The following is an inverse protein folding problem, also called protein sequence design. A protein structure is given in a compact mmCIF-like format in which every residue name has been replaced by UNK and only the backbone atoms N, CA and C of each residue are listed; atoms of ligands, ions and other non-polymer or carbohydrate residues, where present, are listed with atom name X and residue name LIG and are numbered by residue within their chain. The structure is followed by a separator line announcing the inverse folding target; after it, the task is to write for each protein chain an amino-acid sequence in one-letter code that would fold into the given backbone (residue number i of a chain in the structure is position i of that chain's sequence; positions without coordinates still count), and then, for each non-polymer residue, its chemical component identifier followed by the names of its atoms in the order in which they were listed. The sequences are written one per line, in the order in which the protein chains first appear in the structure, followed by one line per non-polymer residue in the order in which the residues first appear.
data_IF_469847207109
#
_entry.id   IF_469847207109
#
_cell.length_a   1.000
_cell.length_b   1.000
_cell.length_c   1.000
_cell.angle_alpha   90.00
_cell.angle_beta   90.00
_cell.angle_gamma   90.00
#
_symmetry.space_group_name_H-M   'P 1'
#
loop_
_entity.id
_entity.type
_entity.pdbx_description
1 polymer ?
#
# COMPACT_ATOMS: atom_id res chain seq x y z
N UNK A 1 13.08 17.90 13.56
CA UNK A 1 11.72 18.70 12.31
C UNK A 1 12.28 18.76 11.29
N UNK A 2 12.08 17.62 10.57
CA UNK A 2 12.61 17.53 9.05
C UNK A 2 11.91 17.35 8.01
N UNK A 3 10.52 18.01 8.42
CA UNK A 3 9.67 18.63 7.18
C UNK A 3 8.01 17.65 7.03
N UNK A 4 8.55 16.97 8.12
CA UNK A 4 7.46 15.39 7.91
C UNK A 4 5.62 16.00 8.78
N UNK A 5 5.20 16.45 8.56
CA UNK A 5 3.81 16.77 9.71
C UNK A 5 2.62 15.07 9.37
N UNK A 6 2.47 15.42 10.17
CA UNK A 6 1.09 14.31 11.05
C UNK A 6 -0.23 14.55 9.91
N UNK A 7 -0.63 14.13 8.64
CA UNK A 7 -1.36 13.94 8.08
C UNK A 7 -2.91 13.48 8.36
N UNK A 8 -3.26 12.27 8.16
CA UNK A 8 -4.17 11.27 9.15
C UNK A 8 -3.49 10.71 10.19
N UNK A 9 -5.36 10.07 10.95
CA UNK A 9 -4.43 9.45 12.18
C UNK A 9 -5.71 8.71 11.91
N UNK A 10 -5.59 6.76 11.92
CA UNK A 10 -6.86 6.15 12.23
C UNK A 10 -6.48 5.25 13.83
N UNK A 11 -7.73 4.97 14.18
CA UNK A 11 -7.32 3.92 14.91
C UNK A 11 -8.84 2.69 14.96
N UNK A 12 -8.21 1.68 15.38
CA UNK A 12 -9.34 0.39 15.06
C UNK A 12 -10.22 1.43 16.63
N UNK A 13 -11.60 0.99 16.14
CA UNK A 13 -12.84 0.47 16.84
C UNK A 13 -12.77 -1.06 17.87
N UNK A 14 -12.36 -1.02 19.07
CA UNK A 14 -12.66 -2.02 19.91
C UNK A 14 -13.50 -2.39 21.17
N UNK A 15 -14.54 -2.75 20.96
CA UNK A 15 -15.44 -3.49 22.09
C UNK A 15 -14.96 -3.83 23.43
N UNK A 16 -13.03 -3.95 23.35
CA UNK A 16 -12.71 -4.89 24.27
C UNK A 16 -11.42 -4.29 24.66
N UNK A 17 -10.82 -3.06 24.20
CA UNK A 17 -10.17 -2.44 24.84
C UNK A 17 -10.59 -0.78 24.78
N UNK A 18 -10.05 0.56 25.35
CA UNK A 18 -10.51 1.73 25.72
C UNK A 18 -9.64 2.14 24.50
N UNK A 19 -9.79 3.57 24.32
CA UNK A 19 -9.11 4.30 22.64
C UNK A 19 -7.93 4.33 23.18
N UNK A 20 -7.59 4.67 24.24
CA UNK A 20 -5.73 4.67 24.46
C UNK A 20 -5.11 3.74 24.20
N UNK A 21 -5.76 2.23 24.33
CA UNK A 21 -5.03 1.16 24.09
C UNK A 21 -5.48 -0.18 22.91
N UNK A 22 -5.93 1.08 21.98
CA UNK A 22 -6.30 -0.03 21.17
C UNK A 22 -5.22 0.64 19.94
N UNK A 23 -5.07 -0.54 18.65
CA UNK A 23 -4.23 -0.15 17.69
C UNK A 23 -4.31 1.19 17.25
N UNK A 24 -3.33 1.96 16.65
CA UNK A 24 -3.66 3.23 16.10
C UNK A 24 -2.52 3.31 15.00
N UNK A 25 -2.63 3.83 13.92
CA UNK A 25 -1.85 4.06 12.45
C UNK A 25 -1.81 5.90 12.44
N UNK A 26 -0.97 6.23 12.33
CA UNK A 26 -0.35 7.20 11.63
C UNK A 26 0.46 8.00 10.60
N UNK A 27 -0.07 9.03 9.74
CA UNK A 27 0.49 9.04 8.62
C UNK A 27 1.03 10.24 8.69
N UNK A 28 2.58 10.29 8.32
CA UNK A 28 3.31 11.59 8.25
C UNK A 28 3.63 11.60 6.58
N UNK A 29 3.65 12.97 6.00
CA UNK A 29 4.33 13.21 4.55
C UNK A 29 4.90 14.16 4.43
N UNK A 30 5.99 14.12 3.80
CA UNK A 30 6.53 15.56 3.62
C UNK A 30 6.30 16.41 2.39
N UNK A 31 5.72 17.13 2.37
CA UNK A 31 5.48 17.85 1.13
C UNK A 31 6.44 18.54 0.04
N UNK A 32 7.86 18.70 0.47
CA UNK A 32 8.89 18.82 -0.34
C UNK A 32 9.17 17.39 -1.19
N UNK A 33 8.94 15.85 -1.02
CA UNK A 33 8.76 15.01 -1.45
C UNK A 33 7.57 14.39 -2.58
N UNK A 34 6.74 15.22 -2.96
CA UNK A 34 5.62 15.37 -3.51
C UNK A 34 6.46 15.10 -5.07
N UNK A 35 5.60 13.91 -5.61
CA UNK A 35 5.57 12.93 -7.06
C UNK A 35 5.24 13.62 -8.21
N UNK A 36 5.58 14.83 -8.45
CA UNK A 36 4.74 16.08 -9.16
C UNK A 36 5.31 15.51 -10.51
N UNK A 37 5.94 14.73 -11.00
CA UNK A 37 6.76 14.87 -12.36
C UNK A 37 5.82 13.38 -13.36
N UNK A 38 5.00 12.86 -12.70
CA UNK A 38 4.55 11.65 -13.38
C UNK A 38 3.24 11.35 -14.01
N UNK A 39 2.40 12.48 -14.50
CA UNK A 39 0.86 12.82 -14.87
C UNK A 39 0.07 12.12 -14.05
N UNK A 40 0.49 11.71 -12.99
CA UNK A 40 -0.28 10.48 -12.70
C UNK A 40 -1.23 10.89 -10.91
N UNK A 41 -1.49 12.24 -11.22
CA UNK A 41 -1.91 12.86 -9.77
C UNK A 41 -0.79 12.98 -8.65
N UNK A 42 -0.91 13.94 -7.80
CA UNK A 42 0.09 14.03 -6.67
C UNK A 42 0.21 12.63 -6.07
N UNK A 43 1.28 12.18 -6.18
CA UNK A 43 1.67 11.19 -5.16
C UNK A 43 3.01 11.40 -4.14
N UNK A 44 2.86 11.34 -2.97
CA UNK A 44 3.61 11.46 -1.73
C UNK A 44 4.27 10.09 -1.09
N UNK A 45 5.38 9.94 -1.00
CA UNK A 45 5.96 9.40 0.41
C UNK A 45 5.66 9.88 1.19
N UNK A 46 5.08 8.68 2.13
CA UNK A 46 4.51 8.75 3.62
C UNK A 46 5.30 7.38 4.80
N UNK A 47 5.88 8.16 5.40
CA UNK A 47 5.66 7.35 7.01
C UNK A 47 4.64 6.52 7.59
N UNK A 48 4.74 5.63 7.84
CA UNK A 48 3.47 5.05 8.56
C UNK A 48 4.31 4.58 9.89
N UNK A 49 3.35 4.97 11.27
CA UNK A 49 3.95 4.67 12.39
C UNK A 49 2.61 3.96 13.03
N UNK A 50 2.76 2.85 13.40
CA UNK A 50 1.93 2.00 13.26
C UNK A 50 2.41 1.54 15.19
N UNK A 51 0.87 1.54 16.37
CA UNK A 51 1.29 2.23 17.29
C UNK A 51 0.17 0.70 18.16
N UNK A 52 0.37 0.35 19.29
CA UNK A 52 -0.46 -0.16 19.92
C UNK A 52 -0.26 -0.42 21.92
N UNK A 53 -1.06 0.05 22.49
CA UNK A 53 -0.64 0.21 23.68
C UNK A 53 -1.13 -1.19 24.94
N UNK A 54 -1.77 -1.85 24.06
CA UNK A 54 -2.70 -3.21 24.94
C UNK A 54 -1.53 -4.22 25.05
N UNK A 55 -0.17 -4.51 24.63
CA UNK A 55 0.93 -5.16 25.06
C UNK A 55 0.72 -6.70 23.44
N UNK A 56 -0.05 -6.46 22.78
CA UNK A 56 -0.33 -7.23 21.41
C UNK A 56 -0.14 -6.63 20.30
N UNK A 57 0.92 -5.44 20.50
CA UNK A 57 1.58 -4.88 19.35
C UNK A 57 2.79 -4.54 19.11
N UNK A 58 3.34 -4.69 18.59
CA UNK A 58 4.61 -3.68 18.35
C UNK A 58 4.66 -2.50 17.80
N UNK A 59 5.48 -1.33 18.13
CA UNK A 59 5.93 -0.03 17.34
C UNK A 59 5.97 -0.47 16.23
N UNK A 60 6.00 -0.14 15.23
CA UNK A 60 6.39 -0.13 13.60
C UNK A 60 6.21 1.23 12.86
N UNK A 61 7.14 1.26 12.40
CA UNK A 61 7.75 2.76 11.21
C UNK A 61 7.91 2.17 10.03
N UNK A 62 7.35 2.27 8.93
CA UNK A 62 7.15 2.01 7.54
C UNK A 62 7.07 3.10 6.58
N UNK A 63 7.90 2.42 5.69
CA UNK A 63 7.62 3.60 4.35
C UNK A 63 6.41 3.35 3.24
N UNK A 64 5.79 4.21 2.60
CA UNK A 64 4.54 4.02 2.20
C UNK A 64 4.17 5.29 0.81
N UNK A 65 3.29 5.11 0.00
CA UNK A 65 2.90 5.74 -1.04
C UNK A 65 1.72 6.08 -0.68
N UNK A 66 1.72 7.27 -0.91
CA UNK A 66 0.30 8.30 -1.13
C UNK A 66 -0.43 8.56 -2.08
N UNK A 67 -1.30 8.64 -2.54
CA UNK A 67 -1.81 8.96 -3.74
C UNK A 67 -3.23 9.63 -3.49
N UNK A 68 -2.84 11.12 -3.96
CA UNK A 68 -4.20 12.26 -3.74
C UNK A 68 -5.47 11.72 -4.37
N UNK A 69 -5.18 11.22 -5.30
CA UNK A 69 -6.62 10.79 -6.09
C UNK A 69 -7.51 9.66 -5.63
N UNK A 70 -6.53 9.18 -4.38
CA UNK A 70 -7.17 7.72 -4.49
C UNK A 70 -7.73 7.66 -3.31
N UNK A 71 -7.66 8.11 -2.47
CA UNK A 71 -7.78 8.94 -0.60
C UNK A 71 -7.47 7.26 -0.01
N UNK A 72 -6.72 6.10 -1.14
CA UNK A 72 -6.45 4.98 -0.43
C UNK A 72 -5.05 4.85 -0.17
N UNK A 73 -4.53 5.33 0.82
CA UNK A 73 -2.81 5.03 1.00
C UNK A 73 -2.16 4.11 0.85
N UNK A 74 -1.28 3.64 0.07
CA UNK A 74 -0.84 2.77 -0.21
C UNK A 74 0.16 2.32 0.65
N UNK A 75 0.53 1.32 1.59
CA UNK A 75 1.09 0.54 2.67
C UNK A 75 2.43 -0.16 1.72
N UNK A 76 3.83 0.29 2.07
CA UNK A 76 4.91 -0.45 1.28
C UNK A 76 5.25 -0.58 2.36
N UNK A 77 5.61 -1.86 2.54
CA UNK A 77 5.81 -2.65 3.51
C UNK A 77 7.26 -3.77 2.98
N UNK A 78 8.39 -3.41 2.50
CA UNK A 78 9.12 -4.67 1.79
C UNK A 78 10.32 -4.49 2.64
N UNK A 79 10.95 -5.39 3.32
CA UNK A 79 12.62 -5.18 3.81
C UNK A 79 13.25 -4.28 2.84
N UNK A 80 12.84 -4.05 1.53
CA UNK A 80 13.68 -3.35 0.90
C UNK A 80 13.97 -2.12 1.09
N UNK A 81 12.71 -1.47 1.28
CA UNK A 81 12.33 0.09 1.67
C UNK A 81 11.83 0.54 3.08
N UNK A 82 12.58 -0.10 3.79
CA UNK A 82 13.23 0.30 5.72
C UNK A 82 11.71 -0.16 6.36
N UNK A 83 11.85 -1.00 7.40
CA UNK A 83 10.29 -1.01 8.08
C UNK A 83 11.37 -1.39 9.42
N UNK A 84 10.68 -0.58 10.90
CA UNK A 84 11.64 -0.60 11.89
C UNK A 84 10.15 -1.59 12.79
N UNK A 85 10.25 -2.05 12.98
CA UNK A 85 9.83 -3.56 14.10
C UNK A 85 9.96 -3.55 15.65
N UNK A 86 9.72 -2.65 16.74
CA UNK A 86 9.86 -2.63 18.27
C UNK A 86 8.99 -2.98 19.18
N UNK A 87 9.99 -4.25 19.74
CA UNK A 87 9.00 -4.47 20.87
C UNK A 87 8.79 -3.35 22.02
N UNK A 88 7.84 -3.06 22.61
CA UNK A 88 7.42 -2.33 23.95
C UNK A 88 8.30 -2.84 25.27
N UNK A 89 8.89 -4.00 25.25
CA UNK A 89 9.95 -4.10 26.05
C UNK A 89 10.95 -3.94 25.96
N UNK A 90 12.15 -3.99 26.31
CA UNK A 90 13.72 -3.14 26.08
C UNK A 90 13.51 -2.14 24.71
N UNK A 91 12.83 -1.00 24.52
CA UNK A 91 12.44 0.10 24.03
C UNK A 91 14.13 1.02 23.91
N UNK A 92 14.49 0.85 22.95
CA UNK A 92 16.08 1.31 22.92
C UNK A 92 15.59 2.70 21.77
N UNK A 93 15.55 3.43 22.30
CA UNK A 93 15.20 5.39 21.64
C UNK A 93 15.92 5.34 20.26
N UNK A 94 17.55 5.20 20.80
CA UNK A 94 18.27 5.41 19.50
C UNK A 94 18.28 4.76 18.41
N UNK A 95 18.28 3.28 18.80
CA UNK A 95 18.34 2.35 17.58
C UNK A 95 17.03 2.50 16.76
N UNK A 96 15.83 2.74 17.66
CA UNK A 96 14.65 3.53 17.06
C UNK A 96 14.89 4.95 15.72
N UNK A 97 15.30 5.92 16.44
CA UNK A 97 15.76 6.74 15.92
C UNK A 97 16.56 6.50 14.51
N UNK A 98 18.01 6.23 14.52
CA UNK A 98 18.33 5.58 13.80
C UNK A 98 17.71 4.62 12.67
N UNK A 99 17.13 3.83 12.86
CA UNK A 99 16.31 3.19 11.86
C UNK A 99 15.24 4.12 10.90
N UNK A 100 14.39 5.01 11.92
CA UNK A 100 13.78 5.98 11.56
C UNK A 100 14.48 6.65 10.26
N UNK A 101 15.30 6.99 10.37
CA UNK A 101 16.30 7.93 9.49
C UNK A 101 16.57 6.98 8.51
N UNK A 102 16.75 5.86 8.49
CA UNK A 102 17.06 4.75 7.43
C UNK A 102 15.66 4.41 6.54
N UNK A 103 14.34 4.71 7.04
CA UNK A 103 12.99 4.42 6.32
C UNK A 103 12.99 5.90 5.70
N UNK A 104 13.11 7.27 6.45
CA UNK A 104 13.13 8.48 5.46
C UNK A 104 13.70 8.11 4.17
N UNK A 105 15.31 7.81 4.40
CA UNK A 105 16.16 7.80 3.03
C UNK A 105 15.42 6.84 1.99
N UNK A 106 14.82 5.65 2.76
CA UNK A 106 14.86 4.57 1.47
C UNK A 106 13.71 5.04 0.83
N UNK A 107 12.47 6.15 1.63
CA UNK A 107 10.98 6.53 1.13
C UNK A 107 10.98 7.37 0.04
N UNK A 108 12.78 8.05 -0.54
CA UNK A 108 12.87 9.08 -1.66
C UNK A 108 13.30 8.01 -2.84
N UNK A 109 13.79 6.60 -2.41
CA UNK A 109 14.02 5.54 -3.76
C UNK A 109 12.92 4.92 -4.23
N UNK A 110 11.26 5.31 -3.78
CA UNK A 110 10.27 4.79 -4.36
C UNK A 110 9.49 5.74 -5.33
N UNK A 111 10.01 6.71 -5.36
CA UNK A 111 10.02 7.56 -6.78
C UNK A 111 10.31 6.94 -7.94
N UNK A 112 11.66 6.19 -7.94
CA UNK A 112 12.53 5.67 -8.93
C UNK A 112 11.87 4.14 -9.37
N UNK A 113 11.07 3.63 -8.14
CA UNK A 113 10.46 2.09 -8.57
C UNK A 113 9.23 2.88 -9.35
N UNK A 114 8.46 3.94 -8.87
CA UNK A 114 7.10 4.13 -9.78
C UNK A 114 7.57 4.52 -10.97
N UNK A 115 8.84 5.76 -11.16
CA UNK A 115 8.77 6.27 -12.97
C UNK A 115 9.36 5.21 -13.62
N UNK A 116 10.45 3.77 -12.92
CA UNK A 116 10.50 2.39 -13.57
C UNK A 116 9.09 1.90 -13.99
N UNK A 117 8.29 1.78 -13.13
CA UNK A 117 6.45 0.85 -13.83
C UNK A 117 5.92 1.63 -14.59
N UNK A 118 5.62 2.76 -14.33
CA UNK A 118 5.55 4.19 -15.28
C UNK A 118 6.06 3.80 -16.91
N UNK A 119 6.94 3.72 -17.09
CA UNK A 119 8.24 2.90 -18.46
C UNK A 119 7.51 1.83 -19.01
N UNK A 120 7.22 0.64 -17.86
CA UNK A 120 6.73 -0.42 -18.48
C UNK A 120 5.67 -0.45 -19.36
N UNK A 121 5.62 -0.94 -20.38
CA UNK A 121 3.89 -0.75 -21.38
C UNK A 121 3.52 -2.60 -21.06
N UNK A 122 2.44 -2.53 -20.15
CA UNK A 122 2.22 -4.35 -21.04
C UNK A 122 1.18 -4.58 -21.89
N UNK A 123 1.91 -5.69 -22.38
CA UNK A 123 0.96 -6.21 -23.89
C UNK A 123 -0.94 -6.53 -22.54
N UNK A 124 -1.95 -6.51 -23.54
CA UNK A 124 -3.37 -7.29 -22.91
C UNK A 124 -3.03 -8.84 -22.26
N UNK A 125 -2.36 -9.77 -22.88
CA UNK A 125 -2.18 -10.70 -22.03
C UNK A 125 -1.01 -10.28 -21.05
N UNK A 126 0.04 -9.55 -20.64
CA UNK A 126 0.60 -9.66 -19.41
C UNK A 126 -0.29 -8.89 -18.63
N UNK A 127 -0.85 -7.80 -18.91
CA UNK A 127 -2.15 -7.08 -18.45
C UNK A 127 -3.23 -7.99 -17.57
N UNK A 128 -3.40 -8.81 -18.42
CA UNK A 128 -4.57 -9.96 -18.10
C UNK A 128 -4.09 -11.26 -16.76
N UNK A 129 -2.60 -11.03 -16.93
CA UNK A 129 -1.89 -12.27 -15.92
C UNK A 129 -1.19 -11.69 -15.28
N UNK A 130 -0.95 -10.18 -14.62
CA UNK A 130 -0.91 -9.01 -13.45
C UNK A 130 -2.29 -8.51 -12.79
N UNK A 131 -3.31 -8.66 -13.69
CA UNK A 131 -4.66 -8.85 -12.61
C UNK A 131 -4.83 -9.81 -12.27
N UNK A 132 -4.75 -11.08 -12.92
CA UNK A 132 -5.24 -12.54 -12.07
C UNK A 132 -3.96 -12.55 -10.73
N UNK A 133 -3.00 -12.54 -11.00
CA UNK A 133 -2.01 -12.45 -10.00
C UNK A 133 -2.66 -11.43 -8.52
N UNK A 134 -2.65 -10.34 -8.78
CA UNK A 134 -3.42 -9.29 -8.14
C UNK A 134 -4.60 -9.46 -7.33
N UNK A 135 -5.67 -10.23 -8.01
CA UNK A 135 -6.87 -10.77 -7.54
C UNK A 135 -6.45 -12.06 -6.54
N UNK A 136 -5.09 -12.91 -7.13
CA UNK A 136 -5.22 -14.05 -5.92
C UNK A 136 -4.76 -13.63 -4.41
N UNK A 137 -3.71 -12.91 -4.20
CA UNK A 137 -3.76 -11.69 -2.90
C UNK A 137 -4.40 -11.66 -2.18
N UNK A 138 -5.63 -11.32 -2.79
CA UNK A 138 -7.02 -10.72 -1.75
C UNK A 138 -7.65 -12.21 -1.62
N UNK A 139 -8.25 -12.98 -2.98
CA UNK A 139 -9.21 -14.08 -3.21
C UNK A 139 -8.73 -15.18 -3.01
N UNK A 140 -7.74 -15.39 -2.88
CA UNK A 140 -6.31 -16.81 -3.09
C UNK A 140 -7.59 -17.31 -4.62
N UNK A 141 -7.76 -18.41 -4.52
CA UNK A 141 -8.30 -19.39 -5.81
C UNK A 141 -9.47 -19.20 -6.24
N UNK A 142 -10.31 -18.13 -5.32
CA UNK A 142 -11.66 -18.19 -5.88
C UNK A 142 -11.50 -16.59 -6.44
N UNK A 143 -11.46 -16.97 -7.43
CA UNK A 143 -10.60 -15.59 -8.62
C UNK A 143 -11.67 -16.04 -9.84
N UNK A 144 -12.97 -15.34 -10.30
CA UNK A 144 -13.54 -15.46 -11.06
C UNK A 144 -14.13 -13.70 -12.03
N UNK A 145 -14.50 -13.91 -12.93
CA UNK A 145 -14.59 -12.89 -13.90
C UNK A 145 -14.94 -11.56 -13.84
N UNK A 146 -15.99 -11.49 -13.07
CA UNK A 146 -16.29 -10.41 -12.64
C UNK A 146 -15.16 -9.59 -11.24
N UNK A 147 -14.63 -10.73 -10.61
CA UNK A 147 -13.28 -10.22 -9.78
C UNK A 147 -12.52 -9.12 -10.79
N UNK A 148 -12.21 -9.83 -11.68
CA UNK A 148 -10.95 -9.74 -12.85
C UNK A 148 -11.11 -8.53 -13.34
N UNK A 149 -12.78 -8.54 -13.74
CA UNK A 149 -13.07 -7.29 -14.72
C UNK A 149 -13.57 -6.13 -13.81
N UNK A 150 -13.51 -5.90 -12.46
CA UNK A 150 -13.39 -5.25 -11.61
C UNK A 150 -12.04 -4.25 -11.20
N UNK A 151 -11.26 -5.43 -10.98
CA UNK A 151 -9.84 -4.50 -10.92
C UNK A 151 -9.24 -3.97 -12.10
N UNK A 152 -9.53 -4.84 -12.97
CA UNK A 152 -8.82 -3.90 -14.47
C UNK A 152 -9.41 -2.76 -14.79
N UNK A 153 -10.76 -2.44 -13.90
CA UNK A 153 -11.52 -1.29 -14.68
C UNK A 153 -10.68 -0.15 -13.76
N UNK A 154 -10.65 0.65 -14.95
CA UNK A 154 -10.20 2.27 -14.80
C UNK A 154 -11.33 3.12 -14.23
N UNK A 155 -11.49 3.67 -12.70
CA UNK A 155 -11.90 4.49 -12.26
C UNK A 155 -11.79 6.00 -12.23
N UNK A 156 -10.15 5.90 -12.54
CA UNK A 156 -9.98 7.45 -13.25
C UNK A 156 -9.29 7.27 -13.97
N UNK A 157 -9.34 8.90 -14.95
CA UNK A 157 -8.91 9.06 -15.96
C UNK A 157 -7.08 8.88 -16.09
N UNK A 158 -6.66 9.11 -14.69
CA UNK A 158 -4.97 8.92 -14.41
C UNK A 158 -4.59 7.83 -14.67
N UNK A 159 -5.45 6.72 -14.26
CA UNK A 159 -5.32 5.17 -14.30
C UNK A 159 -5.55 4.47 -15.82
N UNK A 160 -5.76 5.62 -16.74
CA UNK A 160 -6.24 5.11 -18.00
C UNK A 160 -4.31 4.87 -18.55
N UNK A 161 -4.49 3.69 -19.21
CA UNK A 161 -3.92 3.41 -20.27
C UNK A 161 -3.00 1.51 -19.75
N UNK A 162 -1.18 1.40 -20.35
CA UNK A 162 -0.95 0.10 -19.87
C UNK A 162 0.24 0.32 -19.62
N UNK A 163 0.78 1.49 -18.98
CA UNK A 163 1.96 1.12 -17.74
C UNK A 163 1.03 0.40 -16.18
N UNK A 164 2.66 -0.57 -16.18
CA UNK A 164 2.89 -1.25 -15.20
C UNK A 164 2.20 -0.29 -13.72
N UNK A 165 2.56 0.68 -13.23
CA UNK A 165 2.36 1.77 -12.86
C UNK A 165 0.51 2.20 -12.83
N UNK A 166 -0.29 2.23 -13.55
CA UNK A 166 -1.28 2.22 -13.94
C UNK A 166 -2.22 1.20 -13.53
N UNK A 167 -1.92 0.17 -14.16
CA UNK A 167 -2.26 -1.28 -13.88
C UNK A 167 -2.12 -1.54 -12.12
N UNK A 168 -1.33 -1.58 -11.75
CA UNK A 168 -1.07 -1.32 -10.60
C UNK A 168 -2.12 -0.52 -9.70
N UNK A 169 -2.05 0.64 -9.83
CA UNK A 169 -3.48 1.03 -9.58
C UNK A 169 -4.74 0.66 -9.29
N UNK A 170 -4.99 0.55 -10.76
CA UNK A 170 -6.68 -0.09 -11.24
C UNK A 170 -6.96 -1.00 -10.10
N UNK A 171 -5.51 -2.22 -9.72
CA UNK A 171 -5.81 -3.24 -9.00
C UNK A 171 -5.79 -3.13 -7.51
N UNK A 172 -4.73 -2.22 -7.28
CA UNK A 172 -5.17 -1.97 -5.63
C UNK A 172 -6.09 -1.27 -5.34
N UNK A 173 -6.38 -0.10 -6.29
CA UNK A 173 -8.35 0.44 -5.45
C UNK A 173 -8.76 -0.72 -5.63
N UNK A 174 -9.14 -2.00 -6.85
CA UNK A 174 -9.95 -2.26 -6.71
C UNK A 174 -10.29 -3.50 -5.64
N UNK A 175 -8.76 -3.85 -5.10
CA UNK A 175 -8.64 -4.57 -4.26
C UNK A 175 -9.26 -3.69 -2.67
N UNK A 176 -8.83 -2.66 -2.00
CA UNK A 176 -8.87 -2.28 -1.50
C UNK A 176 -10.36 -1.83 -0.97
N UNK A 177 -11.70 -1.29 -2.67
CA UNK A 177 -12.84 -0.65 -2.38
C UNK A 177 -13.54 -1.83 -2.42
N UNK A 178 -13.22 -2.40 -2.86
CA UNK A 178 -14.31 -3.52 -3.15
C UNK A 178 -15.55 -3.22 -4.06
N UNK A 179 -16.73 -3.85 -3.72
CA UNK A 179 -18.02 -2.96 -4.38
C UNK A 179 -18.36 -3.98 -5.44
N UNK A 180 -18.10 -4.89 -5.57
CA UNK A 180 -18.13 -5.94 -6.11
C UNK A 180 -18.73 -7.41 -5.59
N UNK A 181 -19.12 -8.20 -6.09
CA UNK A 181 -19.76 -9.70 -6.14
C UNK A 181 -18.63 -10.56 -6.52
N UNK A 182 -18.19 -11.56 -5.59
CA UNK A 182 -17.34 -12.42 -6.03
C UNK A 182 -18.67 -13.44 -6.68
N UNK A 183 -18.16 -13.85 -7.68
CA UNK A 183 -19.36 -15.09 -8.26
C UNK A 183 -19.37 -16.15 -8.06
N UNK A 184 -18.14 -16.57 -7.24
CA UNK A 184 -17.61 -18.20 -7.10
C UNK A 184 -18.51 -18.15 -5.40
N UNK A 185 -18.43 -17.46 -5.02
CA UNK A 185 -18.69 -17.23 -3.50
C UNK A 185 -20.18 -16.90 -3.35
N UNK A 186 -20.77 -15.95 -4.43
CA UNK A 186 -21.85 -14.80 -4.02
C UNK A 186 -21.83 -14.32 -3.42
N UNK A 187 -20.22 -13.31 -2.71
CA UNK A 187 -20.67 -12.84 -1.14
C UNK A 187 -19.89 -11.39 -2.06
N UNK A 188 -20.10 -10.39 -1.28
CA UNK A 188 -19.82 -8.95 -1.75
C UNK A 188 -18.59 -9.38 -1.31
N UNK A 189 -17.65 -8.62 -1.86
CA UNK A 189 -16.00 -7.65 -1.70
C UNK A 189 -16.75 -6.80 -1.51
N UNK A 190 -16.14 -6.45 0.08
CA UNK A 190 -16.47 -4.88 1.49
C UNK A 190 -15.04 -4.48 1.34
N UNK A 191 -15.03 -3.14 1.48
CA UNK A 191 -13.93 -2.24 1.82
C UNK A 191 -13.10 -2.81 3.02
N UNK A 192 -11.67 -2.85 2.83
CA UNK A 192 -10.96 -2.95 3.56
C UNK A 192 -10.99 -2.32 4.60
N UNK A 193 -11.03 -2.35 5.61
CA UNK A 193 -11.03 -1.42 7.24
C UNK A 193 -10.12 -1.36 8.21
N UNK A 194 -9.73 -2.95 7.84
CA UNK A 194 -8.98 -3.33 9.32
C UNK A 194 -7.49 -3.11 8.51
N UNK A 195 -6.58 -2.49 9.68
CA UNK A 195 -5.52 -2.42 9.43
C UNK A 195 -4.42 -3.49 8.92
N UNK A 196 -4.39 -4.08 9.78
CA UNK A 196 -3.84 -5.26 9.40
C UNK A 196 -3.91 -5.96 7.98
N UNK A 197 -5.11 -6.23 8.22
CA UNK A 197 -5.50 -6.79 6.54
C UNK A 197 -5.32 -5.82 5.42
N UNK A 198 -5.38 -4.70 5.30
CA UNK A 198 -4.62 -3.43 4.65
C UNK A 198 -3.38 -3.81 4.38
N UNK A 199 -2.45 -3.70 5.65
CA UNK A 199 -1.06 -3.53 5.31
C UNK A 199 -0.41 -4.68 4.89
N UNK A 200 -1.15 -6.04 5.15
CA UNK A 200 -0.45 -7.29 4.31
C UNK A 200 -1.49 -7.62 3.26
N UNK A 201 -2.35 -6.64 2.33
CA UNK A 201 -2.63 -6.92 0.95
C UNK A 201 -1.82 -5.68 0.28
N UNK A 202 -1.46 -4.70 0.50
CA UNK A 202 -0.24 -3.82 -0.40
C UNK A 202 0.89 -4.23 -0.06
N UNK A 203 1.49 -5.04 0.92
CA UNK A 203 2.90 -5.47 0.98
C UNK A 203 2.88 -6.66 -0.23
N UNK A 204 1.52 -7.98 0.12
CA UNK A 204 1.90 -8.60 -0.90
C UNK A 204 1.58 -8.22 -1.90
N UNK A 205 0.75 -7.41 -2.79
CA UNK A 205 0.63 -6.87 -3.90
C UNK A 205 1.94 -6.00 -4.69
N UNK A 206 2.33 -5.10 -3.80
CA UNK A 206 3.71 -4.77 -4.00
C UNK A 206 5.12 -5.52 -4.29
N UNK A 207 5.17 -6.43 -3.69
CA UNK A 207 5.77 -7.15 -3.79
C UNK A 207 5.70 -8.29 -4.76
N UNK A 208 4.81 -9.33 -4.68
CA UNK A 208 4.33 -9.51 -6.20
C UNK A 208 4.29 -8.54 -7.61
N UNK A 209 3.70 -7.20 -7.43
CA UNK A 209 4.55 -5.76 -8.48
C UNK A 209 5.32 -6.13 -8.75
N UNK A 210 6.18 -5.96 -8.21
CA UNK A 210 8.19 -5.73 -8.13
C UNK A 210 8.58 -6.83 -9.00
N UNK A 211 8.27 -8.35 -8.93
CA UNK A 211 8.96 -9.40 -9.13
C UNK A 211 8.30 -9.82 -10.85
N UNK A 212 6.10 -8.56 -11.12
CA UNK A 212 6.38 -9.40 -12.47
C UNK A 212 7.01 -8.57 -13.60
N UNK A 213 7.45 -7.50 -13.01
CA UNK A 213 7.86 -5.81 -13.33
C UNK A 213 9.13 -6.79 -14.25
N UNK A 214 10.00 -7.38 -12.90
CA UNK A 214 11.21 -7.65 -13.16
C UNK A 214 11.27 -8.90 -14.46
N UNK A 215 10.06 -9.52 -14.33
CA UNK A 215 9.83 -10.70 -15.55
C UNK A 215 9.66 -10.21 -16.46
N UNK A 216 8.92 -9.18 -16.91
CA UNK A 216 8.32 -8.42 -18.12
C UNK A 216 9.50 -8.00 -18.52
N UNK A 217 10.64 -7.44 -18.00
CA UNK A 217 11.92 -6.82 -18.54
C UNK A 217 13.02 -7.62 -19.27
N UNK A 218 12.76 -9.01 -18.97
CA UNK A 218 13.64 -10.23 -19.21
C UNK A 218 13.04 -10.73 -20.57
#
# INVERSE_FOLDING_TARGET
EEGWVAHEAQQVKSRKWSADHAKHLIRFRHQDLAMNDFGVGDSFPEMLLINCHNGLGSYQLRAGLYRMVCSNGMIIADAEYGSVKQRHIGFDADSVIQSSRQVIEDASTLSNVVSDWESISLTPEQSREYIKRAAEVRFGDNVDRNILANLNRSRRNEDMGDSMWKTFNRAQEGLMRGGFVNGTTNRNARAITNINTNLQINTDLWAMTSEFAQAVKN
#
